data_IF_933902094635
#
_entry.id   IF_933902094635
#
_cell.length_a   1.000
_cell.length_b   1.000
_cell.length_c   1.000
_cell.angle_alpha   90.00
_cell.angle_beta   90.00
_cell.angle_gamma   90.00
#
_symmetry.space_group_name_H-M   'P 1'
#
loop_
_entity.id
_entity.type
_entity.pdbx_description
1 polymer ?
#
# COMPACT_ATOMS: atom_id res chain seq x y z
N UNK A 1 16.54 68.60 31.23
CA UNK A 1 16.07 68.43 30.14
C UNK A 1 16.65 67.40 28.99
N UNK A 2 16.07 66.40 29.12
CA UNK A 2 16.64 65.22 28.19
C UNK A 2 16.50 65.20 26.74
N UNK A 3 17.92 65.00 26.16
CA UNK A 3 17.61 64.76 24.80
C UNK A 3 17.96 63.30 24.01
N UNK A 4 16.26 62.77 23.93
CA UNK A 4 16.73 61.74 23.19
C UNK A 4 17.10 61.55 21.85
N UNK A 5 18.39 61.00 21.33
CA UNK A 5 18.47 60.66 20.23
C UNK A 5 18.16 59.58 19.79
N UNK A 6 17.57 59.82 18.49
CA UNK A 6 16.70 58.75 17.87
C UNK A 6 17.74 57.46 17.60
N UNK A 7 17.58 56.51 18.49
CA UNK A 7 18.25 54.78 17.52
C UNK A 7 17.54 54.87 16.24
N UNK A 8 18.44 55.33 15.54
CA UNK A 8 18.36 54.66 14.10
C UNK A 8 18.49 53.18 13.97
N UNK A 9 17.13 52.36 13.54
CA UNK A 9 16.76 51.15 13.17
C UNK A 9 17.76 50.97 12.07
N UNK A 10 19.32 50.72 12.03
CA UNK A 10 19.83 50.40 10.83
C UNK A 10 19.31 49.17 10.67
N UNK A 11 18.53 48.95 9.83
CA UNK A 11 17.87 47.76 9.01
C UNK A 11 19.46 47.39 8.30
N UNK A 12 20.29 46.35 8.19
CA UNK A 12 21.49 46.42 7.21
C UNK A 12 21.16 46.55 5.64
N UNK A 13 21.25 47.87 5.02
CA UNK A 13 21.69 47.76 3.88
C UNK A 13 22.89 47.55 2.79
N UNK A 14 21.79 46.00 2.70
CA UNK A 14 22.82 44.60 1.65
C UNK A 14 24.11 45.73 0.66
N UNK A 15 25.17 46.67 1.45
CA UNK A 15 25.99 47.00 0.53
C UNK A 15 26.91 45.71 -0.34
N UNK A 16 27.26 45.87 -1.85
CA UNK A 16 27.78 45.17 -2.93
C UNK A 16 27.52 43.43 -2.88
N UNK A 17 27.81 43.10 -4.00
CA UNK A 17 27.72 41.58 -4.22
C UNK A 17 28.70 41.38 -3.56
N UNK A 18 28.87 39.94 -3.06
CA UNK A 18 29.78 39.52 -2.77
C UNK A 18 30.76 38.30 -3.49
N UNK A 19 32.15 38.86 -3.59
CA UNK A 19 33.02 38.45 -4.80
C UNK A 19 33.60 36.80 -3.82
N UNK A 20 33.18 36.32 -2.81
CA UNK A 20 33.35 35.14 -2.29
C UNK A 20 33.05 34.21 -2.53
N UNK A 21 33.85 32.88 -3.29
CA UNK A 21 33.51 31.67 -3.63
C UNK A 21 31.82 31.33 -2.40
N UNK A 22 31.01 30.27 -3.39
CA UNK A 22 29.60 30.04 -2.60
C UNK A 22 29.73 29.22 -1.41
N UNK A 23 29.18 29.43 -0.51
CA UNK A 23 29.13 28.42 0.77
C UNK A 23 29.31 26.74 0.52
N UNK A 24 29.74 25.90 1.07
CA UNK A 24 30.20 24.44 0.91
C UNK A 24 28.60 23.76 1.25
N UNK A 25 27.40 24.70 1.95
CA UNK A 25 26.56 24.01 1.92
C UNK A 25 25.50 24.36 0.55
N UNK A 26 25.66 25.33 -0.06
CA UNK A 26 24.92 25.66 -1.55
C UNK A 26 25.03 24.68 -2.04
N UNK A 27 26.39 24.40 -2.50
CA UNK A 27 26.98 23.01 -3.54
C UNK A 27 26.06 21.71 -3.33
N UNK A 28 26.09 21.53 -1.67
CA UNK A 28 25.58 20.36 -1.21
C UNK A 28 24.09 20.04 -1.13
N UNK A 29 23.07 21.48 -1.01
CA UNK A 29 21.96 21.75 -1.46
C UNK A 29 21.51 21.25 -2.92
N UNK A 30 22.16 21.90 -3.65
CA UNK A 30 21.99 21.40 -4.79
C UNK A 30 22.33 19.63 -5.38
N UNK A 31 23.22 19.48 -4.83
CA UNK A 31 23.71 18.00 -4.80
C UNK A 31 22.37 17.02 -4.80
N UNK A 32 21.51 17.31 -3.67
CA UNK A 32 20.40 17.03 -2.94
C UNK A 32 19.21 17.45 -4.09
N UNK A 33 19.09 18.13 -4.33
CA UNK A 33 18.15 18.52 -5.06
C UNK A 33 17.99 17.50 -6.63
N UNK A 34 19.05 17.57 -7.02
CA UNK A 34 19.46 17.15 -8.30
C UNK A 34 19.52 15.20 -8.07
N UNK A 35 19.53 14.85 -7.02
CA UNK A 35 19.72 13.46 -6.32
C UNK A 35 17.82 13.23 -6.58
N UNK A 36 17.50 13.85 -5.45
CA UNK A 36 15.90 13.77 -5.32
C UNK A 36 15.16 13.68 -6.89
N UNK A 37 15.62 14.48 -7.70
CA UNK A 37 14.54 14.59 -8.93
C UNK A 37 15.37 13.40 -9.86
N UNK A 38 16.62 12.51 -9.72
CA UNK A 38 16.76 11.13 -10.00
C UNK A 38 15.59 10.08 -9.65
N UNK A 39 14.71 10.41 -8.81
CA UNK A 39 13.71 9.40 -8.04
C UNK A 39 12.83 8.52 -8.88
N UNK A 40 12.96 7.45 -8.78
CA UNK A 40 12.00 6.34 -9.91
C UNK A 40 10.56 6.88 -9.77
N UNK A 41 10.05 5.86 -10.18
CA UNK A 41 8.17 5.45 -10.37
C UNK A 41 8.20 4.89 -8.99
N UNK A 42 6.69 4.75 -8.55
CA UNK A 42 6.38 4.13 -7.56
C UNK A 42 6.10 4.93 -6.06
N UNK A 43 5.77 4.03 -4.92
CA UNK A 43 5.97 4.74 -3.60
C UNK A 43 7.36 4.95 -2.87
N UNK A 44 7.80 3.75 -3.32
CA UNK A 44 9.81 4.04 -3.07
C UNK A 44 10.24 5.19 -3.56
N UNK A 45 10.08 5.05 -5.16
CA UNK A 45 10.14 6.40 -5.65
C UNK A 45 9.83 7.71 -5.11
N UNK A 46 8.60 7.43 -4.60
CA UNK A 46 8.43 9.37 -3.93
C UNK A 46 8.87 9.07 -2.67
N UNK A 47 9.02 8.27 -1.93
CA UNK A 47 10.06 8.66 -0.59
C UNK A 47 11.04 8.71 -0.99
N UNK A 48 12.28 8.25 -1.83
CA UNK A 48 13.07 8.57 -1.94
C UNK A 48 13.39 10.14 -2.94
N UNK A 49 12.37 10.51 -3.59
CA UNK A 49 12.24 12.46 -4.16
C UNK A 49 12.18 13.16 -3.23
N UNK A 50 11.45 12.63 -2.38
CA UNK A 50 10.70 14.13 -1.08
C UNK A 50 11.85 13.52 0.21
N UNK A 51 12.42 12.35 0.31
CA UNK A 51 13.52 12.61 1.64
C UNK A 51 15.04 13.61 1.08
N UNK A 52 15.26 13.32 -0.11
CA UNK A 52 16.41 14.23 -0.32
C UNK A 52 15.84 15.22 -1.27
N UNK A 53 14.56 15.84 -1.25
CA UNK A 53 14.22 17.70 -1.63
C UNK A 53 14.37 17.82 0.01
N UNK A 54 13.72 16.88 0.67
CA UNK A 54 13.58 17.90 2.33
C UNK A 54 15.37 17.88 2.58
N UNK A 55 15.93 17.35 2.89
CA UNK A 55 17.26 17.79 3.02
C UNK A 55 18.19 18.09 1.80
N UNK A 56 17.98 18.80 0.45
CA UNK A 56 17.86 19.31 -0.19
C UNK A 56 17.64 21.16 0.25
N UNK A 57 16.35 21.25 0.66
CA UNK A 57 15.30 22.56 1.57
C UNK A 57 15.78 22.98 2.95
N UNK A 58 16.50 21.77 3.02
CA UNK A 58 17.24 22.34 4.29
C UNK A 58 18.10 22.55 4.32
N UNK A 59 19.04 22.10 3.70
CA UNK A 59 20.55 23.07 3.39
C UNK A 59 20.53 24.45 2.60
N UNK A 60 19.35 24.55 2.16
CA UNK A 60 18.92 25.85 1.74
C UNK A 60 18.85 26.96 2.51
N UNK A 61 17.96 26.07 3.54
CA UNK A 61 17.21 27.02 4.45
C UNK A 61 18.30 27.33 5.34
N UNK A 62 19.51 26.60 5.59
CA UNK A 62 20.92 26.95 6.35
C UNK A 62 21.69 28.03 5.89
N UNK A 63 21.71 27.85 5.08
CA UNK A 63 22.72 29.14 3.54
C UNK A 63 21.58 30.09 3.68
N UNK A 64 20.52 30.17 3.80
CA UNK A 64 19.82 31.09 3.63
C UNK A 64 19.32 31.92 5.41
N UNK A 65 19.78 31.07 6.08
CA UNK A 65 19.76 31.66 7.55
C UNK A 65 21.54 32.15 7.96
N UNK A 66 22.36 31.78 7.21
CA UNK A 66 23.73 32.53 7.36
C UNK A 66 24.03 33.93 6.27
N UNK A 67 22.80 34.32 5.75
CA UNK A 67 23.19 35.55 4.91
C UNK A 67 22.10 36.47 5.85
N UNK A 68 23.01 37.56 6.46
CA UNK A 68 21.79 38.97 6.82
C UNK A 68 20.66 39.97 5.99
N UNK A 69 20.97 39.49 4.71
CA UNK A 69 19.83 39.98 3.56
C UNK A 69 18.58 39.21 2.98
N UNK A 70 18.34 37.82 3.47
CA UNK A 70 17.96 37.05 2.05
C UNK A 70 16.68 36.39 2.60
N UNK A 71 15.72 37.43 3.64
CA UNK A 71 14.36 36.58 4.22
C UNK A 71 13.80 36.21 3.42
N UNK A 72 13.26 36.58 2.04
CA UNK A 72 12.29 35.94 1.27
C UNK A 72 13.17 34.78 0.76
N UNK A 73 14.06 34.50 0.42
CA UNK A 73 15.33 33.21 0.05
C UNK A 73 14.73 31.99 1.17
N UNK A 74 15.11 32.86 2.50
CA UNK A 74 14.47 31.70 3.76
C UNK A 74 13.31 31.35 3.84
N UNK A 75 12.19 32.54 3.69
CA UNK A 75 11.45 32.13 4.14
C UNK A 75 10.41 31.17 3.14
N UNK A 76 10.67 31.17 1.54
CA UNK A 76 10.46 30.31 0.76
C UNK A 76 10.89 28.90 0.99
N UNK A 77 12.83 28.98 1.53
CA UNK A 77 13.15 27.68 1.46
C UNK A 77 12.72 27.04 2.69
N UNK A 78 12.17 27.31 3.48
CA UNK A 78 11.32 26.83 4.84
C UNK A 78 10.21 26.26 4.68
N UNK A 79 8.85 26.93 3.94
CA UNK A 79 7.98 26.42 3.58
C UNK A 79 8.06 25.41 2.63
N UNK A 80 9.14 25.05 1.23
CA UNK A 80 9.27 24.44 0.68
C UNK A 80 9.47 22.42 1.49
N UNK A 81 10.68 23.30 2.26
CA UNK A 81 11.41 22.26 3.60
C UNK A 81 9.84 21.45 4.26
N UNK A 82 9.29 22.16 4.95
CA UNK A 82 8.00 21.87 5.67
C UNK A 82 7.03 20.68 4.88
N UNK A 83 6.48 21.17 3.43
CA UNK A 83 6.08 20.86 2.62
C UNK A 83 6.47 19.40 2.30
N UNK A 84 7.66 19.21 2.13
CA UNK A 84 8.40 18.27 1.47
C UNK A 84 8.66 17.09 2.82
N UNK A 85 9.24 17.50 3.96
CA UNK A 85 8.89 16.94 4.97
C UNK A 85 7.52 16.25 5.58
N UNK A 86 5.92 17.21 5.37
CA UNK A 86 4.90 16.51 5.49
C UNK A 86 4.34 15.24 4.72
N UNK A 87 5.18 15.48 3.17
CA UNK A 87 5.21 14.72 2.12
C UNK A 87 5.94 12.95 2.41
N UNK A 88 6.85 13.47 3.18
CA UNK A 88 7.65 12.28 3.44
C UNK A 88 7.36 11.12 4.64
N UNK A 89 6.82 12.35 5.28
CA UNK A 89 5.71 12.17 6.79
C UNK A 89 4.57 10.83 6.39
N UNK A 90 3.85 11.81 5.51
CA UNK A 90 2.32 11.25 4.71
C UNK A 90 2.82 9.70 4.02
N UNK A 91 3.63 9.70 3.09
CA UNK A 91 4.11 8.78 2.28
C UNK A 91 5.00 7.17 3.51
N UNK A 92 5.72 7.62 4.28
CA UNK A 92 5.92 6.89 5.71
C UNK A 92 4.91 6.15 6.60
N UNK A 93 4.17 7.07 6.92
CA UNK A 93 2.82 6.82 7.44
C UNK A 93 1.99 5.82 5.95
N UNK A 94 1.95 5.56 5.34
CA UNK A 94 1.42 4.91 3.95
C UNK A 94 1.91 3.54 3.43
N UNK A 95 3.38 3.77 3.93
CA UNK A 95 4.52 2.33 4.17
C UNK A 95 4.00 1.49 5.23
N UNK A 96 4.12 2.25 6.29
CA UNK A 96 4.32 1.93 7.74
C UNK A 96 2.74 0.93 7.53
N UNK A 97 1.75 1.69 7.07
CA UNK A 97 0.92 0.75 6.59
C UNK A 97 0.56 -0.45 6.32
N UNK A 98 1.50 -0.40 5.27
CA UNK A 98 1.75 -1.48 4.49
C UNK A 98 2.68 -2.11 4.96
N UNK A 99 3.80 -2.11 5.90
CA UNK A 99 4.81 -3.19 6.71
C UNK A 99 3.85 -3.87 6.99
N UNK A 100 3.83 -4.77 7.09
CA UNK A 100 3.37 -6.26 7.18
C UNK A 100 4.05 -6.99 8.56
N UNK A 101 3.60 -7.08 9.81
CA UNK A 101 4.45 -8.03 10.61
C UNK A 101 5.02 -9.45 9.51
N UNK A 102 5.90 -9.88 10.14
CA UNK A 102 6.57 -11.15 9.60
C UNK A 102 6.04 -12.24 8.85
N UNK A 103 5.00 -12.77 9.87
CA UNK A 103 3.47 -13.43 9.49
C UNK A 103 3.15 -13.35 8.64
N UNK A 104 2.47 -12.13 8.65
CA UNK A 104 1.66 -11.77 7.42
C UNK A 104 2.23 -12.01 5.97
N UNK A 105 3.64 -10.95 5.94
CA UNK A 105 4.05 -11.32 4.87
C UNK A 105 4.55 -12.76 4.65
N UNK A 106 4.60 -13.76 5.42
CA UNK A 106 4.79 -15.08 4.63
C UNK A 106 3.35 -15.47 4.51
N UNK A 107 2.43 -14.93 5.20
CA UNK A 107 1.39 -15.44 4.38
C UNK A 107 1.02 -14.92 3.15
N UNK A 108 1.30 -14.12 2.75
CA UNK A 108 0.88 -13.16 1.36
C UNK A 108 2.09 -13.73 0.71
N UNK A 109 3.20 -14.01 1.18
CA UNK A 109 4.16 -14.83 -0.21
C UNK A 109 3.35 -16.46 -0.46
N UNK A 110 3.42 -17.32 0.49
CA UNK A 110 2.69 -18.60 0.59
C UNK A 110 0.85 -18.23 0.00
N UNK A 111 0.13 -17.86 -0.22
CA UNK A 111 -0.94 -17.94 -0.54
C UNK A 111 -1.78 -16.92 -1.45
N UNK A 112 -1.10 -15.59 -0.85
CA UNK A 112 -1.87 -14.52 -2.09
C UNK A 112 -0.66 -14.18 -3.17
N UNK A 113 0.54 -14.04 -2.98
CA UNK A 113 1.33 -13.78 -4.41
C UNK A 113 0.95 -14.61 -5.43
N UNK A 114 1.15 -15.76 -5.19
CA UNK A 114 0.88 -17.13 -6.10
C UNK A 114 -0.31 -16.36 -7.17
N UNK A 115 -1.23 -15.88 -6.49
CA UNK A 115 -2.52 -15.58 -7.18
C UNK A 115 -2.51 -14.15 -7.60
N UNK A 116 -1.61 -13.73 -7.34
CA UNK A 116 -1.26 -11.91 -8.06
C UNK A 116 -1.75 -10.81 -7.28
N UNK A 117 -2.39 -11.25 -6.32
CA UNK A 117 -2.33 -10.02 -5.12
C UNK A 117 -1.98 -8.73 -4.67
N UNK A 118 -2.28 -8.04 -5.31
CA UNK A 118 -1.59 -6.92 -5.02
C UNK A 118 -1.20 -6.73 -3.42
N UNK A 119 -0.40 -5.86 -2.92
CA UNK A 119 -0.08 -5.49 -1.72
C UNK A 119 -1.07 -4.36 -0.55
N UNK A 120 -1.70 -3.54 -1.37
CA UNK A 120 -2.27 -2.87 -0.86
C UNK A 120 -4.01 -3.72 -0.93
N UNK A 121 -4.18 -4.53 -1.85
CA UNK A 121 -5.56 -5.44 -1.31
C UNK A 121 -5.15 -6.21 -0.34
N UNK A 122 -3.84 -6.89 -0.22
CA UNK A 122 -3.87 -7.90 1.11
C UNK A 122 -3.67 -7.04 2.66
N UNK A 123 -3.39 -5.64 1.76
CA UNK A 123 -3.70 -4.45 3.54
C UNK A 123 -4.81 -4.59 3.60
N UNK A 124 -6.13 -4.36 2.66
CA UNK A 124 -7.40 -4.36 2.79
C UNK A 124 -7.58 -5.70 4.10
N UNK A 125 -7.15 -7.02 3.48
CA UNK A 125 -7.30 -7.96 4.29
C UNK A 125 -7.06 -8.21 5.61
N UNK A 126 -5.36 -7.55 5.74
CA UNK A 126 -5.12 -7.74 7.32
C UNK A 126 -5.59 -6.52 8.07
N UNK A 127 -6.56 -5.39 7.27
CA UNK A 127 -7.10 -4.44 8.11
C UNK A 127 -8.76 -5.38 8.62
N UNK A 128 -8.97 -5.99 7.73
CA UNK A 128 -10.34 -6.75 8.45
C UNK A 128 -10.14 -8.01 9.45
N UNK A 129 -8.90 -8.20 9.89
CA UNK A 129 -8.53 -8.89 11.02
C UNK A 129 -7.88 -8.24 11.90
N UNK A 130 -8.22 -7.17 11.97
CA UNK A 130 -7.73 -5.43 13.05
C UNK A 130 -5.75 -6.06 13.09
N UNK A 131 -5.39 -6.70 12.09
CA UNK A 131 -4.30 -6.95 12.46
C UNK A 131 -3.28 -7.81 13.52
N UNK A 132 -4.62 -8.52 14.37
CA UNK A 132 -4.65 -9.78 15.02
C UNK A 132 -3.60 -11.09 14.68
N UNK A 133 -2.75 -11.02 15.46
CA UNK A 133 -2.43 -12.59 15.38
C UNK A 133 -2.57 -13.60 16.98
N UNK A 134 -3.65 -14.48 16.67
CA UNK A 134 -3.74 -15.17 17.82
C UNK A 134 -2.20 -16.14 18.16
N UNK A 135 -2.21 -16.81 19.50
CA UNK A 135 -1.61 -17.94 19.44
C UNK A 135 -2.31 -18.88 20.08
N UNK A 136 -2.02 -20.29 20.63
CA UNK A 136 -2.87 -21.00 20.80
C UNK A 136 -1.26 -22.04 21.65
N UNK A 137 -1.62 -22.91 23.22
CA UNK A 137 -0.62 -23.21 23.11
C UNK A 137 -0.84 -24.86 23.11
N UNK A 138 0.48 -25.14 23.08
CA UNK A 138 -0.19 -27.17 23.31
C UNK A 138 -1.43 -27.63 24.01
N UNK A 139 -1.98 -28.60 23.59
CA UNK A 139 -2.90 -29.59 23.69
C UNK A 139 -4.33 -28.82 24.07
N UNK A 140 -3.96 -27.59 23.69
CA UNK A 140 -5.58 -26.71 23.75
C UNK A 140 -6.31 -26.76 22.72
N UNK A 141 -7.69 -26.41 22.51
CA UNK A 141 -8.46 -26.71 21.55
C UNK A 141 -9.00 -25.44 21.02
N UNK A 142 -8.67 -25.50 19.59
CA UNK A 142 -9.30 -24.02 18.47
C UNK A 142 -10.76 -24.00 18.83
N UNK A 143 -11.57 -25.49 18.34
CA UNK A 143 -12.63 -25.40 18.23
C UNK A 143 -12.89 -26.85 18.72
N UNK A 144 -14.49 -27.35 19.30
CA UNK A 144 -14.91 -28.28 19.97
C UNK A 144 -15.84 -28.60 19.11
N UNK A 145 -16.07 -29.84 18.82
CA UNK A 145 -17.43 -30.67 17.79
C UNK A 145 -18.71 -30.74 18.86
N UNK A 146 -19.69 -29.93 18.07
CA UNK A 146 -20.43 -29.48 19.00
C UNK A 146 -21.15 -28.23 19.32
N UNK A 147 -19.92 -27.32 19.77
CA UNK A 147 -20.03 -26.71 21.14
C UNK A 147 -19.50 -25.26 19.89
N UNK A 148 -18.36 -25.16 19.60
CA UNK A 148 -17.91 -23.96 19.21
C UNK A 148 -18.73 -23.65 18.27
N UNK A 149 -19.01 -22.33 17.89
CA UNK A 149 -19.98 -21.88 16.60
C UNK A 149 -18.93 -21.31 15.40
N UNK A 150 -19.08 -21.20 14.60
CA UNK A 150 -18.60 -20.95 12.98
C UNK A 150 -19.05 -19.29 12.68
N UNK A 151 -17.72 -18.81 13.89
CA UNK A 151 -18.38 -17.37 13.34
C UNK A 151 -17.14 -16.67 12.85
N UNK A 152 -15.98 -17.62 12.23
CA UNK A 152 -14.86 -16.77 11.80
C UNK A 152 -14.10 -17.97 10.31
N UNK A 153 -13.26 -17.48 9.83
CA UNK A 153 -12.55 -17.82 8.93
C UNK A 153 -10.94 -17.68 9.13
N UNK A 154 -10.38 -18.97 9.63
CA UNK A 154 -9.36 -19.07 10.61
C UNK A 154 -8.16 -19.85 9.65
N UNK A 155 -6.90 -19.17 9.29
CA UNK A 155 -5.41 -19.26 8.70
C UNK A 155 -4.30 -20.51 9.73
N UNK A 156 -4.04 -20.72 9.81
CA UNK A 156 -2.90 -21.29 10.38
C UNK A 156 -1.13 -20.92 10.17
N UNK A 157 -0.44 -20.48 10.80
CA UNK A 157 0.68 -19.43 10.15
C UNK A 157 2.04 -20.15 10.75
N UNK A 158 1.82 -20.71 11.86
CA UNK A 158 2.78 -21.86 12.35
C UNK A 158 2.29 -22.96 13.36
N UNK A 159 2.99 -23.50 13.16
CA UNK A 159 2.90 -24.91 14.34
C UNK A 159 2.09 -26.03 13.78
N UNK A 160 1.33 -27.02 14.00
CA UNK A 160 0.41 -27.95 13.28
C UNK A 160 -0.85 -28.09 14.37
N UNK A 161 -2.04 -28.74 13.78
CA UNK A 161 -2.99 -28.82 14.24
C UNK A 161 -3.60 -30.54 14.18
N UNK A 162 -4.20 -31.04 14.83
CA UNK A 162 -4.71 -32.16 14.31
C UNK A 162 -6.08 -32.13 14.57
N UNK A 163 -7.34 -32.58 14.02
CA UNK A 163 -8.55 -32.53 13.31
C UNK A 163 -8.82 -33.81 13.90
N UNK A 164 -9.97 -34.19 15.46
CA UNK A 164 -10.79 -35.48 15.03
C UNK A 164 -11.85 -35.27 15.10
N UNK A 165 -12.79 -36.74 14.85
CA UNK A 165 -14.02 -36.54 14.56
C UNK A 165 -14.81 -37.67 15.89
N UNK A 166 -15.54 -37.59 16.70
CA UNK A 166 -15.88 -38.10 17.39
C UNK A 166 -14.68 -38.70 18.37
N UNK A 167 -13.91 -38.20 18.64
CA UNK A 167 -12.42 -38.44 19.15
C UNK A 167 -11.39 -39.47 18.59
N UNK A 168 -11.77 -39.84 17.00
CA UNK A 168 -10.99 -40.67 16.14
C UNK A 168 -10.03 -39.28 15.41
N UNK A 169 -8.85 -39.87 15.42
CA UNK A 169 -7.93 -38.83 14.29
C UNK A 169 -8.49 -38.91 12.76
N UNK A 170 -8.09 -37.82 12.18
CA UNK A 170 -8.92 -37.67 10.75
C UNK A 170 -7.33 -37.01 9.74
N UNK A 171 -7.21 -35.68 10.27
CA UNK A 171 -5.99 -35.77 10.07
C UNK A 171 -5.06 -34.30 10.46
N UNK A 172 -3.95 -33.91 9.93
CA UNK A 172 -3.02 -32.71 10.08
C UNK A 172 -3.56 -31.71 9.63
N UNK A 173 -3.52 -30.30 9.82
CA UNK A 173 -3.95 -29.62 9.50
C UNK A 173 -2.12 -28.86 9.58
N UNK A 174 -1.66 -28.18 8.50
CA UNK A 174 -0.26 -27.95 8.26
C UNK A 174 0.11 -26.23 8.31
N UNK A 175 0.74 -25.26 8.27
CA UNK A 175 1.08 -24.15 7.90
C UNK A 175 0.57 -23.46 6.61
N UNK A 176 -0.17 -22.29 6.64
CA UNK A 176 -0.83 -21.65 5.91
C UNK A 176 -1.93 -22.45 5.05
N UNK A 177 -2.75 -23.62 5.72
CA UNK A 177 -3.89 -23.78 5.85
C UNK A 177 -5.13 -23.40 6.28
N UNK A 178 -6.28 -23.58 5.89
CA UNK A 178 -7.18 -22.88 6.47
C UNK A 178 -7.66 -24.05 7.40
N UNK A 179 -8.26 -23.88 8.67
CA UNK A 179 -8.78 -24.67 9.79
C UNK A 179 -10.22 -24.88 10.09
N UNK A 180 -10.82 -24.25 9.22
CA UNK A 180 -12.14 -24.13 8.70
C UNK A 180 -12.96 -23.54 8.10
N UNK A 181 -12.14 -24.04 6.94
CA UNK A 181 -12.68 -23.96 5.48
C UNK A 181 -13.87 -25.03 4.52
N UNK A 182 -14.22 -25.88 5.22
CA UNK A 182 -15.50 -26.79 4.97
C UNK A 182 -16.52 -26.30 6.10
N UNK A 183 -16.38 -25.86 7.24
CA UNK A 183 -17.23 -25.04 8.04
C UNK A 183 -17.67 -24.08 7.67
N UNK A 184 -16.72 -23.05 7.05
CA UNK A 184 -17.16 -21.89 6.39
C UNK A 184 -18.36 -21.71 4.54
N UNK A 185 -17.85 -22.48 4.02
CA UNK A 185 -18.27 -23.34 3.02
C UNK A 185 -19.33 -23.46 2.99
N UNK A 186 -19.84 -24.55 3.82
CA UNK A 186 -20.93 -25.50 3.93
C UNK A 186 -22.10 -24.22 4.37
N UNK A 187 -21.94 -23.25 5.20
CA UNK A 187 -23.11 -22.85 5.99
C UNK A 187 -23.25 -21.17 4.89
N UNK A 188 -24.59 -21.28 4.97
CA UNK A 188 -24.91 -19.87 4.48
C UNK A 188 -24.37 -18.93 4.79
N UNK A 189 -24.90 -17.52 4.64
CA UNK A 189 -24.03 -16.05 5.24
C UNK A 189 -24.88 -15.63 6.57
N UNK A 190 -26.34 -16.11 6.44
CA UNK A 190 -27.60 -16.33 7.64
C UNK A 190 -27.63 -17.24 8.41
N UNK A 191 -26.63 -18.10 8.04
CA UNK A 191 -26.84 -19.60 8.96
C UNK A 191 -26.04 -19.27 9.85
N UNK A 192 -26.34 -19.71 11.28
CA UNK A 192 -25.48 -20.17 11.89
C UNK A 192 -25.27 -21.93 12.51
N UNK A 193 -23.71 -22.62 12.58
CA UNK A 193 -23.68 -23.61 12.69
C UNK A 193 -22.71 -23.82 14.06
N UNK A 194 -22.34 -25.14 14.17
CA UNK A 194 -21.48 -25.57 14.92
C UNK A 194 -20.53 -26.67 14.30
N UNK A 195 -19.42 -26.31 14.94
CA UNK A 195 -18.47 -27.10 14.40
C UNK A 195 -18.48 -28.65 14.49
N UNK A 196 -18.48 -29.79 13.15
CA UNK A 196 -18.47 -30.73 13.42
C UNK A 196 -17.13 -31.88 13.84
N UNK A 197 -16.33 -31.12 13.91
CA UNK A 197 -15.05 -31.47 14.18
C UNK A 197 -14.20 -31.17 15.50
N UNK A 198 -13.19 -31.46 16.13
CA UNK A 198 -12.90 -30.77 17.19
C UNK A 198 -11.44 -30.68 16.67
N UNK A 199 -11.05 -29.65 16.90
CA UNK A 199 -9.47 -29.11 16.57
C UNK A 199 -8.39 -28.59 17.55
N UNK A 200 -7.38 -29.45 17.47
CA UNK A 200 -6.19 -29.23 18.88
C UNK A 200 -5.31 -29.24 18.53
N UNK A 201 -4.95 -28.20 18.97
CA UNK A 201 -3.29 -27.65 18.61
C UNK A 201 -2.37 -28.83 18.97
N UNK A 202 -1.65 -29.29 18.54
CA UNK A 202 -0.80 -30.41 18.72
C UNK A 202 0.94 -30.09 18.66
N UNK A 203 1.21 -28.44 18.59
CA UNK A 203 2.23 -27.92 18.76
C UNK A 203 1.79 -26.29 19.13
N UNK A 204 2.59 -25.70 19.57
CA UNK A 204 2.26 -24.55 19.90
C UNK A 204 1.84 -23.40 18.78
N UNK A 205 0.46 -22.75 18.17
CA UNK A 205 0.61 -22.54 17.04
C UNK A 205 0.22 -21.01 16.95
N UNK A 206 0.62 -20.61 15.94
CA UNK A 206 0.07 -18.98 15.52
C UNK A 206 -1.33 -18.95 14.36
N UNK A 207 -2.41 -18.25 14.25
CA UNK A 207 -3.07 -18.13 13.46
C UNK A 207 -3.59 -17.06 13.38
N UNK A 208 -4.27 -16.37 12.16
CA UNK A 208 -5.27 -14.74 12.22
C UNK A 208 -5.87 -15.66 11.99
N UNK A 209 -7.13 -15.11 11.89
CA UNK A 209 -9.18 -15.08 12.37
C UNK A 209 -9.71 -13.66 11.85
N UNK A 210 -10.65 -14.19 10.66
CA UNK A 210 -11.89 -13.19 10.17
C UNK A 210 -12.56 -13.61 10.51
N UNK A 211 -13.25 -12.55 11.02
CA UNK A 211 -15.03 -12.62 11.65
C UNK A 211 -15.40 -12.30 10.28
N UNK A 212 -16.39 -13.54 10.52
CA UNK A 212 -17.51 -13.99 9.91
C UNK A 212 -18.54 -12.52 8.34
N UNK A 213 -18.60 -11.78 9.72
CA UNK A 213 -19.82 -10.42 9.64
C UNK A 213 -18.54 -9.46 8.85
N UNK A 214 -17.30 -9.18 9.66
CA UNK A 214 -16.38 -7.79 8.99
C UNK A 214 -16.12 -8.84 7.56
N UNK A 215 -15.82 -10.01 7.40
CA UNK A 215 -15.17 -10.26 5.73
C UNK A 215 -16.36 -10.25 5.04
N UNK A 216 -17.77 -10.61 5.62
CA UNK A 216 -18.23 -10.45 4.21
C UNK A 216 -18.78 -8.94 4.22
N UNK A 217 -18.96 -7.95 4.65
CA UNK A 217 -18.71 -6.82 4.69
C UNK A 217 -17.49 -6.23 3.49
N UNK A 218 -16.42 -7.46 3.54
CA UNK A 218 -14.91 -6.51 3.26
C UNK A 218 -15.69 -6.91 1.31
N UNK A 219 -16.24 -8.23 1.14
CA UNK A 219 -16.40 -9.09 0.06
C UNK A 219 -17.51 -8.01 -0.80
N UNK A 220 -18.40 -7.53 0.24
CA UNK A 220 -19.82 -6.41 -0.42
C UNK A 220 -18.66 -5.16 -1.11
N UNK A 221 -18.01 -5.05 -0.26
CA UNK A 221 -16.84 -3.45 -0.86
C UNK A 221 -16.16 -3.73 -1.55
N UNK A 222 -15.40 -5.04 -2.19
CA UNK A 222 -14.61 -5.62 -2.83
C UNK A 222 -14.48 -6.73 -3.73
N UNK A 223 -15.17 -6.76 -4.58
CA UNK A 223 -15.63 -7.99 -5.47
C UNK A 223 -14.33 -9.34 -5.76
N UNK A 224 -12.99 -8.05 -6.16
CA UNK A 224 -12.12 -8.51 -6.46
C UNK A 224 -11.31 -9.61 -5.01
N UNK A 225 -11.21 -9.01 -4.02
CA UNK A 225 -10.99 -10.16 -2.41
C UNK A 225 -12.27 -10.90 -2.56
N UNK A 226 -13.79 -11.15 -2.92
CA UNK A 226 -14.17 -11.65 -2.61
C UNK A 226 -14.10 -13.21 -3.60
N UNK A 227 -13.63 -12.66 -5.04
CA UNK A 227 -13.55 -14.16 -5.97
C UNK A 227 -11.92 -14.33 -5.27
N UNK A 228 -10.89 -13.94 -5.16
CA UNK A 228 -9.42 -14.43 -4.56
C UNK A 228 -9.84 -15.25 -3.21
N UNK A 229 -10.50 -14.80 -2.23
CA UNK A 229 -10.81 -15.63 -1.24
C UNK A 229 -11.71 -17.34 -1.35
N UNK A 230 -12.87 -16.99 -2.15
CA UNK A 230 -13.67 -17.91 -3.06
C UNK A 230 -12.63 -18.90 -3.60
N UNK A 231 -11.69 -18.83 -4.25
CA UNK A 231 -10.76 -19.46 -5.06
C UNK A 231 -9.48 -20.27 -3.92
N UNK A 232 -9.40 -19.42 -2.81
CA UNK A 232 -8.11 -19.59 -1.78
C UNK A 232 -9.15 -20.81 -1.24
N UNK A 233 -10.43 -20.41 -1.03
CA UNK A 233 -10.83 -21.64 0.32
C UNK A 233 -11.04 -22.83 -0.14
N UNK A 234 -11.94 -22.68 -1.53
CA UNK A 234 -12.15 -23.59 -2.46
C UNK A 234 -10.96 -25.02 -2.79
N UNK A 235 -9.68 -24.12 -3.10
CA UNK A 235 -8.45 -24.90 -3.03
C UNK A 235 -8.34 -25.85 -2.06
N UNK A 236 -8.32 -25.10 -0.74
CA UNK A 236 -7.77 -25.70 0.35
C UNK A 236 -8.60 -26.99 0.76
N UNK A 237 -10.29 -27.15 0.64
CA UNK A 237 -10.99 -27.85 0.67
C UNK A 237 -11.06 -28.94 -0.16
N UNK A 238 -10.65 -28.79 -1.55
CA UNK A 238 -9.80 -29.78 -2.64
C UNK A 238 -8.68 -30.38 -1.82
N UNK A 239 -7.85 -29.86 -1.68
CA UNK A 239 -6.48 -30.73 -1.08
C UNK A 239 -6.68 -31.27 0.25
N UNK A 240 -7.53 -30.99 1.08
CA UNK A 240 -8.12 -31.82 2.07
C UNK A 240 -8.88 -32.80 1.89
N UNK A 241 -9.82 -32.71 0.61
CA UNK A 241 -10.46 -34.03 0.08
C UNK A 241 -9.69 -34.93 -0.62
N UNK A 242 -8.78 -34.39 -1.08
CA UNK A 242 -7.66 -34.89 -1.53
C UNK A 242 -6.83 -35.96 -0.87
N UNK A 243 -6.09 -35.14 0.15
CA UNK A 243 -5.78 -35.54 1.26
C UNK A 243 -6.59 -36.89 2.34
N UNK A 244 -7.98 -36.63 1.90
CA UNK A 244 -8.47 -37.68 2.95
C UNK A 244 -8.89 -39.14 2.01
N UNK A 245 -9.35 -38.60 0.84
CA UNK A 245 -9.47 -39.80 -0.35
C UNK A 245 -7.96 -40.91 -0.66
N UNK A 246 -6.60 -40.58 -0.45
CA UNK A 246 -5.91 -41.31 -0.66
C UNK A 246 -5.35 -41.86 0.47
N UNK A 247 -6.19 -41.96 1.68
CA UNK A 247 -6.02 -42.53 2.84
C UNK A 247 -7.94 -43.48 2.86
N UNK A 248 -8.69 -43.26 2.35
CA UNK A 248 -9.38 -44.01 2.06
C UNK A 248 -9.50 -45.37 1.04
N UNK A 249 -9.32 -46.43 1.61
CA UNK A 249 -9.03 -47.85 0.72
C UNK A 249 -10.14 -48.36 0.72
N UNK A 250 -10.73 -49.13 0.16
CA UNK A 250 -11.86 -50.02 0.66
C UNK A 250 -11.46 -51.08 1.03
N UNK A 251 -12.06 -52.13 1.76
CA UNK A 251 -11.89 -53.52 2.15
C UNK A 251 -10.81 -54.41 0.94
N UNK A 252 -11.32 -54.06 -0.30
CA UNK A 252 -10.89 -54.55 -1.70
C UNK A 252 -9.63 -54.09 -1.81
N UNK A 253 -9.04 -52.90 -1.23
CA UNK A 253 -7.67 -52.65 -2.11
C UNK A 253 -7.94 -51.12 -2.73
N UNK A 254 -8.99 -51.44 -2.85
CA UNK A 254 -9.38 -49.92 -4.11
C UNK A 254 -9.34 -48.54 -3.80
N UNK A 255 -9.13 -47.31 -4.07
CA UNK A 255 -8.88 -46.09 -3.60
C UNK A 255 -10.67 -45.64 -3.79
N UNK A 256 -11.45 -45.08 -3.43
CA UNK A 256 -12.24 -44.48 -3.68
C UNK A 256 -11.96 -43.40 -4.46
N UNK A 257 -12.83 -42.78 -5.67
CA UNK A 257 -12.56 -41.78 -6.70
C UNK A 257 -13.68 -40.81 -6.53
N UNK A 258 -14.03 -40.11 -5.28
CA UNK A 258 -14.09 -39.14 -5.05
C UNK A 258 -14.01 -37.94 -5.64
N UNK A 259 -15.09 -37.66 -7.18
CA UNK A 259 -14.89 -36.99 -8.26
C UNK A 259 -16.21 -35.68 -7.35
N UNK A 260 -15.84 -34.79 -7.26
CA UNK A 260 -17.41 -33.63 -6.86
C UNK A 260 -17.67 -33.84 -8.64
N UNK A 261 -19.31 -33.62 -8.55
CA UNK A 261 -19.90 -33.50 -10.07
C UNK A 261 -19.07 -32.27 -10.08
N UNK A 262 -18.44 -32.01 -11.13
CA UNK A 262 -17.85 -31.45 -12.15
C UNK A 262 -18.97 -30.10 -12.66
N UNK A 263 -19.26 -29.11 -12.24
CA UNK A 263 -20.10 -27.71 -12.40
C UNK A 263 -20.39 -27.00 -13.10
N UNK A 264 -20.22 -28.00 -14.76
CA UNK A 264 -19.99 -27.66 -16.09
C UNK A 264 -21.25 -27.71 -16.50
N UNK A 265 -21.79 -26.40 -16.64
CA UNK A 265 -22.64 -25.80 -17.55
C UNK A 265 -23.78 -25.06 -16.89
N UNK A 266 -22.97 -23.82 -17.21
CA UNK A 266 -23.03 -22.42 -17.29
C UNK A 266 -23.28 -21.80 -18.76
N UNK A 267 -24.01 -21.70 -19.56
CA UNK A 267 -24.38 -21.51 -20.95
C UNK A 267 -23.84 -20.19 -20.72
N UNK A 268 -22.41 -19.96 -21.98
CA UNK A 268 -22.56 -18.49 -21.65
C UNK A 268 -23.43 -17.49 -22.24
N UNK A 269 -22.76 -16.04 -21.75
CA UNK A 269 -23.52 -15.13 -22.31
C UNK A 269 -22.83 -14.08 -21.83
N UNK A 270 -22.50 -12.84 -22.44
CA UNK A 270 -21.90 -11.70 -22.09
C UNK A 270 -20.57 -11.21 -21.60
N UNK A 271 -19.41 -12.06 -22.04
CA UNK A 271 -17.98 -11.25 -21.95
C UNK A 271 -17.65 -10.98 -23.25
N UNK A 272 -18.30 -10.29 -23.97
CA UNK A 272 -18.21 -9.59 -24.69
C UNK A 272 -18.66 -8.30 -25.51
N UNK A 273 -19.25 -7.20 -24.25
CA UNK A 273 -19.19 -5.92 -24.06
C UNK A 273 -18.82 -5.07 -23.37
N UNK A 274 -17.18 -5.37 -23.81
CA UNK A 274 -16.12 -4.86 -22.47
C UNK A 274 -15.16 -3.60 -23.77
N UNK A 275 -15.54 -3.90 -24.86
CA UNK A 275 -14.40 -3.31 -25.78
C UNK A 275 -14.98 -2.67 -26.82
N UNK A 276 -16.41 -1.37 -26.57
CA UNK A 276 -17.05 -1.00 -27.52
C UNK A 276 -17.05 0.30 -26.99
N UNK A 277 -16.24 0.81 -25.84
CA UNK A 277 -16.74 2.21 -24.67
C UNK A 277 -15.40 2.63 -24.65
N UNK A 278 -13.99 1.79 -25.33
CA UNK A 278 -13.17 2.52 -25.49
C UNK A 278 -12.35 2.91 -26.74
N UNK A 279 -13.42 4.00 -27.58
CA UNK A 279 -13.66 4.36 -28.68
C UNK A 279 -14.26 5.23 -29.38
N UNK A 280 -15.02 6.17 -28.01
CA UNK A 280 -15.68 7.53 -28.18
C UNK A 280 -15.06 8.57 -27.19
N UNK A 281 -13.73 8.71 -27.12
CA UNK A 281 -13.66 9.94 -26.26
C UNK A 281 -11.88 10.63 -27.23
N UNK A 282 -11.77 10.33 -28.08
CA UNK A 282 -10.85 11.40 -28.84
C UNK A 282 -11.32 12.22 -29.72
N UNK A 283 -11.84 13.51 -29.93
CA UNK A 283 -12.08 14.64 -30.57
C UNK A 283 -12.13 15.73 -28.99
N UNK A 284 -11.95 16.89 -29.68
CA UNK A 284 -11.62 17.98 -29.56
C UNK A 284 -11.08 18.97 -29.19
N UNK A 285 -10.65 20.45 -29.26
CA UNK A 285 -9.50 21.22 -29.97
C UNK A 285 -8.71 21.80 -29.54
N UNK A 286 -7.38 22.39 -30.16
CA UNK A 286 -7.05 23.22 -29.53
C UNK A 286 -7.49 25.02 -30.01
N UNK A 287 -7.60 25.85 -28.85
CA UNK A 287 -7.85 27.00 -28.67
C UNK A 287 -7.32 27.52 -27.19
N UNK A 288 -6.27 28.85 -27.01
CA UNK A 288 -6.22 29.70 -27.39
C UNK A 288 -5.14 30.73 -26.79
N UNK A 289 -4.17 31.27 -27.42
CA UNK A 289 -2.65 32.24 -26.98
C UNK A 289 -3.52 33.16 -26.57
N UNK A 290 -2.57 33.62 -25.27
CA UNK A 290 -2.04 35.13 -25.07
C UNK A 290 -2.70 35.01 -23.34
N UNK A 291 -1.47 35.26 -23.18
CA UNK A 291 -1.83 36.16 -21.33
C UNK A 291 -0.30 36.53 -21.23
N UNK A 292 0.06 37.36 -20.56
CA UNK A 292 1.75 38.44 -20.33
C UNK A 292 2.49 37.76 -20.41
N UNK A 293 3.79 37.93 -19.92
CA UNK A 293 5.15 37.19 -19.67
C UNK A 293 5.70 37.63 -18.54
N UNK A 294 5.13 38.37 -17.38
CA UNK A 294 6.45 38.84 -16.42
C UNK A 294 5.56 38.42 -14.97
N UNK A 295 5.12 37.46 -14.74
CA UNK A 295 4.85 37.07 -13.12
C UNK A 295 4.42 35.59 -12.80
N UNK A 296 5.19 34.82 -14.00
CA UNK A 296 5.07 32.93 -13.64
C UNK A 296 6.00 32.19 -13.06
N UNK A 297 6.97 32.79 -12.71
CA UNK A 297 8.34 31.75 -11.92
C UNK A 297 7.72 31.79 -10.50
N UNK A 298 6.96 32.28 -9.98
CA UNK A 298 6.51 31.92 -8.56
C UNK A 298 5.22 31.42 -8.41
N UNK A 299 3.91 31.95 -9.32
CA UNK A 299 3.03 31.16 -9.05
C UNK A 299 3.15 29.57 -10.08
N UNK A 300 3.84 29.27 -10.88
CA UNK A 300 3.93 28.21 -11.79
C UNK A 300 4.17 26.96 -10.70
N UNK A 301 5.58 27.37 -9.75
CA UNK A 301 5.98 26.67 -8.88
C UNK A 301 5.12 26.33 -7.94
N UNK A 302 4.11 26.98 -7.05
CA UNK A 302 2.90 27.04 -6.44
C UNK A 302 1.93 26.16 -6.88
N UNK A 303 1.55 26.41 -8.21
CA UNK A 303 0.49 25.96 -8.98
C UNK A 303 1.32 24.11 -8.74
N UNK A 304 2.19 23.61 -9.81
CA UNK A 304 2.96 22.73 -9.87
C UNK A 304 3.02 22.11 -7.99
N UNK A 305 3.15 22.42 -7.28
CA UNK A 305 3.17 21.87 -5.78
C UNK A 305 1.87 21.54 -5.51
N UNK A 306 0.96 22.43 -5.70
CA UNK A 306 -0.47 22.24 -5.03
C UNK A 306 -1.13 21.31 -6.15
N UNK A 307 -0.64 20.80 -6.76
CA UNK A 307 -1.32 19.45 -8.23
C UNK A 307 -0.58 18.66 -7.33
N UNK A 308 0.57 18.98 -6.78
CA UNK A 308 1.20 17.49 -6.07
C UNK A 308 0.89 17.53 -5.49
N UNK A 309 0.64 18.56 -4.70
CA UNK A 309 0.13 17.95 -2.89
C UNK A 309 -1.63 17.31 -2.65
N UNK A 310 -2.16 17.36 -3.87
CA UNK A 310 -3.76 16.74 -4.26
C UNK A 310 -3.74 15.49 -5.08
N UNK A 311 -3.19 14.12 -4.82
CA UNK A 311 -3.64 12.74 -5.51
C UNK A 311 -5.08 12.65 -4.93
N UNK A 312 -5.43 13.33 -4.86
CA UNK A 312 -7.48 12.83 -5.05
C UNK A 312 -7.65 12.93 -6.53
N UNK A 313 -7.36 11.39 -7.08
CA UNK A 313 -7.99 11.30 -8.66
C UNK A 313 -7.32 10.75 -9.60
N UNK A 314 -6.07 11.07 -9.71
CA UNK A 314 -5.65 10.71 -10.86
C UNK A 314 -4.48 9.97 -11.26
N UNK A 315 -5.37 8.78 -12.18
CA UNK A 315 -4.49 7.34 -12.18
C UNK A 315 -2.94 7.91 -13.14
N UNK A 316 -1.78 6.66 -12.37
CA UNK A 316 -0.42 6.60 -12.66
C UNK A 316 0.00 7.16 -13.87
N UNK A 317 -0.91 6.60 -15.50
CA UNK A 317 -0.29 6.98 -16.40
C UNK A 317 -0.31 8.46 -16.78
N UNK A 318 -0.93 9.50 -16.15
CA UNK A 318 -0.75 10.65 -16.33
C UNK A 318 0.45 11.30 -15.79
N UNK A 319 1.11 10.33 -14.89
CA UNK A 319 1.91 10.84 -13.70
C UNK A 319 2.90 10.55 -14.91
N UNK A 320 3.24 9.63 -15.53
CA UNK A 320 4.54 9.57 -16.38
C UNK A 320 4.77 10.62 -17.29
N UNK A 321 3.57 11.10 -18.00
CA UNK A 321 3.46 12.07 -19.34
C UNK A 321 3.97 13.29 -18.56
N UNK A 322 3.31 13.36 -17.67
CA UNK A 322 3.63 14.88 -16.71
C UNK A 322 4.91 14.86 -16.39
N UNK A 323 5.49 13.65 -15.34
CA UNK A 323 7.11 13.98 -15.02
C UNK A 323 7.77 13.65 -16.22
N UNK A 324 7.75 13.76 -17.92
CA UNK A 324 8.45 14.07 -19.20
C UNK A 324 8.66 15.23 -18.97
N UNK A 325 7.26 15.96 -19.27
CA UNK A 325 7.27 17.39 -19.54
C UNK A 325 7.72 18.55 -18.42
N UNK A 326 7.10 18.13 -17.16
CA UNK A 326 8.36 18.88 -15.86
C UNK A 326 9.56 18.73 -16.21
N UNK A 327 10.12 17.40 -16.35
CA UNK A 327 11.77 17.30 -16.39
C UNK A 327 12.23 17.62 -17.72
N UNK A 328 11.11 17.87 -19.15
CA UNK A 328 11.67 18.82 -20.00
C UNK A 328 11.69 20.06 -20.01
N UNK A 329 10.88 20.80 -19.15
CA UNK A 329 10.48 22.67 -18.78
C UNK A 329 11.59 22.75 -17.29
N UNK A 330 11.96 21.54 -16.59
CA UNK A 330 12.74 22.14 -15.17
C UNK A 330 14.07 22.27 -15.54
N UNK A 331 14.68 21.06 -16.65
CA UNK A 331 15.96 21.45 -17.16
C UNK A 331 16.35 22.63 -17.87
N UNK A 332 14.99 23.22 -18.66
CA UNK A 332 15.54 24.29 -19.36
C UNK A 332 15.60 25.46 -18.29
N UNK A 333 14.81 25.60 -16.88
CA UNK A 333 15.18 26.59 -16.30
C UNK A 333 16.16 26.67 -15.07
N UNK A 334 16.58 25.37 -15.09
CA UNK A 334 17.80 25.21 -14.64
C UNK A 334 19.07 25.29 -15.12
N UNK A 335 19.15 25.75 -16.14
CA UNK A 335 20.16 26.11 -17.51
C UNK A 335 20.17 27.62 -17.80
N UNK A 336 18.35 28.08 -17.84
CA UNK A 336 18.43 29.54 -17.68
C UNK A 336 18.98 30.21 -16.60
N UNK A 337 19.10 29.78 -15.12
CA UNK A 337 19.34 30.06 -13.98
C UNK A 337 20.76 30.41 -13.69
N UNK A 338 21.49 29.44 -14.57
CA UNK A 338 23.29 28.81 -14.85
C UNK A 338 23.26 30.18 -16.26
N UNK A 339 22.46 30.68 -16.53
CA UNK A 339 22.83 31.36 -17.89
C UNK A 339 22.77 33.01 -17.38
N UNK A 340 22.05 33.18 -16.91
CA UNK A 340 21.86 34.92 -16.47
C UNK A 340 22.50 35.14 -15.18
N UNK A 341 23.15 34.30 -14.51
CA UNK A 341 24.11 34.51 -13.39
C UNK A 341 25.59 34.78 -14.19
#
# INVERSE_FOLDING_TARGET
ASCYSPVASTYPICGEWRDSLESSVFHLANIFLFLGFMGGSGIYGLLYLFTFLTLGFFCCTLWAWSEPCTTDSLLWSFALFSVCLGQVLHVAYRLRSVSFEKDFQELYHCLFQKLGVSLTHFGKIVTCCDGEIHTIEQNHCLAIEGKTAIDKLTVLLSGRVSVTVNGEFLHYIYPFQFLDSPEWDSLRPSEEGVFQVTLRADNPCRYVAWRRKKLYLLFAKHRYIAKIFALVVRNDIAEKLYSLNDKALNGSGHRYDLRLPSYCHIPGTELEKANVLLQALTDVPNLTANLDPTDRSRFAFLYIMLLQLFPLSTSIQQLSVWKRTAQEQQVNCVCEMSVEL
#
